data_IF_382352803008
#
_entry.id   IF_382352803008
#
_cell.length_a   1.000
_cell.length_b   1.000
_cell.length_c   1.000
_cell.angle_alpha   90.00
_cell.angle_beta   90.00
_cell.angle_gamma   90.00
#
_symmetry.space_group_name_H-M   'P 1'
#
loop_
_entity.id
_entity.type
_entity.pdbx_description
1 polymer ?
#
# COMPACT_ATOMS: atom_id res chain seq x y z
N UNK A 1 -5.08 -53.03 -5.12
CA UNK A 1 -4.89 -51.61 -5.51
C UNK A 1 -5.23 -51.14 -6.52
N UNK A 2 -7.41 -50.59 -6.41
CA UNK A 2 -8.29 -50.60 -7.24
C UNK A 2 -8.92 -49.23 -7.44
N UNK A 3 -8.36 -47.99 -6.90
CA UNK A 3 -8.26 -46.91 -6.93
C UNK A 3 -7.15 -46.15 -7.05
N UNK A 4 -6.10 -46.55 -8.05
CA UNK A 4 -5.21 -44.89 -8.27
C UNK A 4 -5.91 -44.12 -8.92
N UNK A 5 -6.43 -43.77 -10.19
CA UNK A 5 -7.47 -42.33 -10.07
C UNK A 5 -8.45 -41.90 -9.05
N UNK A 6 -8.42 -42.41 -7.76
CA UNK A 6 -9.00 -42.05 -6.46
C UNK A 6 -8.20 -41.00 -5.84
N UNK A 7 -6.87 -41.37 -5.81
CA UNK A 7 -6.20 -41.11 -5.09
C UNK A 7 -5.16 -39.98 -6.16
N UNK A 8 -5.18 -39.98 -7.44
CA UNK A 8 -4.79 -38.84 -8.31
C UNK A 8 -5.38 -37.50 -8.14
N UNK A 9 -7.02 -37.81 -7.78
CA UNK A 9 -7.94 -36.89 -7.94
C UNK A 9 -7.71 -35.66 -6.24
N UNK A 10 -7.19 -36.46 -5.48
CA UNK A 10 -7.26 -35.79 -4.10
C UNK A 10 -5.88 -35.23 -3.45
N UNK A 11 -4.94 -35.31 -4.56
CA UNK A 11 -3.52 -34.31 -4.53
C UNK A 11 -4.01 -32.99 -4.65
N UNK A 12 -5.05 -32.16 -5.17
CA UNK A 12 -5.38 -30.94 -5.13
C UNK A 12 -5.06 -30.07 -3.81
N UNK A 13 -5.88 -31.25 -2.68
CA UNK A 13 -6.59 -30.84 -1.60
C UNK A 13 -5.67 -30.73 -0.61
N UNK A 14 -3.93 -30.78 -0.97
CA UNK A 14 -3.22 -30.87 0.31
C UNK A 14 -2.55 -29.87 -0.36
N UNK A 15 -2.64 -29.33 -1.18
CA UNK A 15 -1.61 -27.53 -1.78
C UNK A 15 -2.41 -26.44 -0.65
N UNK A 16 -1.50 -26.19 0.13
CA UNK A 16 -1.92 -24.39 1.09
C UNK A 16 -1.23 -23.44 -0.22
N UNK A 17 -1.99 -22.66 -0.48
CA UNK A 17 -1.39 -21.37 -1.17
C UNK A 17 -0.99 -20.57 0.10
N UNK A 18 0.13 -20.38 0.33
CA UNK A 18 0.56 -19.75 1.62
C UNK A 18 1.37 -18.22 1.04
N UNK A 19 0.73 -17.31 0.85
CA UNK A 19 1.18 -15.78 0.85
C UNK A 19 2.05 -15.21 1.77
N UNK A 20 3.80 -15.37 2.03
CA UNK A 20 4.10 -14.65 2.75
C UNK A 20 4.52 -13.49 2.47
N UNK A 21 4.70 -12.45 3.46
CA UNK A 21 5.21 -11.05 3.56
C UNK A 21 6.34 -10.67 4.65
N UNK A 22 6.89 -9.62 3.43
CA UNK A 22 7.82 -9.77 4.43
C UNK A 22 8.44 -8.08 4.32
N UNK A 23 9.32 -7.55 5.47
CA UNK A 23 9.65 -5.97 5.52
C UNK A 23 11.31 -6.34 4.98
N UNK A 24 12.11 -5.69 3.75
CA UNK A 24 13.79 -5.64 3.68
C UNK A 24 14.05 -4.55 4.59
N UNK A 25 15.46 -4.61 4.96
CA UNK A 25 16.24 -3.84 5.41
C UNK A 25 16.11 -1.88 5.29
N UNK A 26 15.52 -1.51 3.98
CA UNK A 26 15.16 -0.67 3.14
C UNK A 26 13.29 -0.28 3.55
N UNK A 27 12.98 -1.05 4.61
CA UNK A 27 11.76 -0.83 4.97
C UNK A 27 10.81 -0.92 3.67
N UNK A 28 10.65 -1.68 2.79
CA UNK A 28 9.85 -1.86 1.51
C UNK A 28 9.19 -3.04 1.66
N UNK A 29 8.11 -3.07 1.76
CA UNK A 29 7.10 -4.41 1.86
C UNK A 29 7.37 -5.65 0.34
N UNK A 30 7.69 -6.78 0.80
CA UNK A 30 7.45 -7.83 -0.46
C UNK A 30 6.81 -8.89 -0.12
N UNK A 31 6.19 -9.49 -1.49
CA UNK A 31 5.23 -10.56 -1.07
C UNK A 31 5.75 -11.87 -2.36
N UNK A 32 5.58 -12.93 -1.50
CA UNK A 32 5.77 -14.38 -2.26
C UNK A 32 5.40 -15.47 -1.72
N UNK A 33 6.10 -16.51 -2.77
CA UNK A 33 5.16 -17.62 -2.28
C UNK A 33 6.16 -19.00 -1.77
N UNK A 34 7.68 -18.69 -1.21
CA UNK A 34 8.26 -19.11 -0.27
C UNK A 34 8.91 -17.85 0.28
N UNK A 35 9.09 -18.59 1.91
CA UNK A 35 9.93 -17.60 3.29
C UNK A 35 11.42 -17.33 2.54
N UNK A 36 12.01 -16.53 1.97
CA UNK A 36 12.87 -16.62 2.09
C UNK A 36 14.24 -16.76 3.02
N UNK A 37 15.11 -17.60 2.97
CA UNK A 37 15.50 -18.36 4.38
C UNK A 37 16.58 -17.15 5.28
N UNK A 38 16.46 -15.57 5.14
CA UNK A 38 16.94 -14.83 5.76
C UNK A 38 16.95 -14.05 6.10
N UNK A 39 15.48 -13.95 6.88
CA UNK A 39 14.77 -12.70 7.33
C UNK A 39 13.40 -13.62 8.60
N UNK A 40 13.39 -12.79 9.46
CA UNK A 40 12.25 -13.05 10.01
C UNK A 40 11.14 -12.98 9.42
N UNK A 41 10.27 -14.58 9.07
CA UNK A 41 9.16 -14.48 7.86
C UNK A 41 7.95 -14.42 8.96
N UNK A 42 6.83 -13.71 9.33
CA UNK A 42 5.73 -13.76 9.42
C UNK A 42 4.68 -14.74 8.57
N UNK A 43 4.21 -16.04 8.83
CA UNK A 43 3.41 -16.82 8.08
C UNK A 43 2.20 -16.31 8.85
N UNK A 44 1.03 -15.34 7.64
CA UNK A 44 -0.06 -15.00 7.78
C UNK A 44 -0.60 -15.81 7.01
N UNK A 45 -1.82 -16.70 7.86
CA UNK A 45 -3.00 -17.04 7.06
C UNK A 45 -3.86 -16.00 6.90
N UNK A 46 -4.12 -15.39 5.02
CA UNK A 46 -4.98 -14.85 4.87
C UNK A 46 -6.16 -14.74 5.22
N UNK A 47 -6.77 -14.82 6.18
CA UNK A 47 -7.97 -14.66 6.81
C UNK A 47 -8.65 -13.56 6.39
N UNK A 48 -10.07 -13.46 5.08
CA UNK A 48 -10.40 -12.89 4.74
C UNK A 48 -10.44 -11.47 4.82
N UNK A 49 -9.87 -10.79 3.40
CA UNK A 49 -9.79 -9.42 3.91
C UNK A 49 -9.88 -8.51 5.18
N UNK A 50 -8.59 -8.63 5.67
CA UNK A 50 -8.65 -7.52 6.61
C UNK A 50 -7.55 -6.30 6.31
N UNK A 51 -8.67 -5.19 5.84
CA UNK A 51 -7.82 -3.84 5.73
C UNK A 51 -7.33 -3.97 6.78
N UNK A 52 -5.70 -3.87 6.78
CA UNK A 52 -4.60 -3.57 7.55
C UNK A 52 -4.65 -2.05 7.82
N UNK A 53 -4.62 -1.03 8.75
CA UNK A 53 -5.00 -0.05 8.75
C UNK A 53 -3.18 0.36 8.15
N UNK A 54 -3.04 1.12 7.06
CA UNK A 54 -1.93 1.33 6.94
C UNK A 54 -1.32 2.33 7.77
N UNK A 55 -0.04 1.39 7.53
CA UNK A 55 0.96 2.36 8.25
C UNK A 55 1.92 3.42 8.48
N UNK A 56 1.13 4.22 7.72
CA UNK A 56 0.70 5.46 7.87
C UNK A 56 0.50 6.70 8.10
N UNK A 57 -0.32 5.93 9.39
CA UNK A 57 -1.47 7.00 10.12
C UNK A 57 -0.02 7.51 11.48
N UNK A 58 0.94 7.38 11.49
CA UNK A 58 1.73 8.11 12.30
C UNK A 58 2.06 10.07 12.01
N UNK A 59 0.32 10.41 12.34
CA UNK A 59 0.55 11.66 13.66
C UNK A 59 0.55 12.70 12.61
N UNK A 60 0.36 12.52 11.09
CA UNK A 60 -0.35 14.29 10.15
C UNK A 60 -1.72 13.84 10.35
N UNK A 61 -1.87 14.57 11.10
CA UNK A 61 -3.56 14.84 11.84
C UNK A 61 -4.50 16.25 10.30
N UNK A 62 -3.67 16.15 9.22
CA UNK A 62 -3.69 17.10 8.25
C UNK A 62 -4.86 16.05 7.65
N UNK A 63 -6.51 16.64 7.59
CA UNK A 63 -7.39 15.72 6.82
C UNK A 63 -6.73 15.70 5.25
N UNK A 64 -7.51 14.94 4.65
CA UNK A 64 -6.92 15.07 2.80
C UNK A 64 -7.85 16.23 2.36
N UNK A 65 -8.89 16.80 2.78
CA UNK A 65 -9.85 17.84 2.48
C UNK A 65 -8.87 19.08 3.47
N UNK A 66 -8.22 19.52 4.68
CA UNK A 66 -7.67 20.56 4.44
C UNK A 66 -6.23 20.73 3.76
N UNK A 67 -5.53 19.43 3.50
CA UNK A 67 -4.33 19.49 2.38
C UNK A 67 -4.86 20.12 1.03
N UNK A 68 -6.26 19.49 0.20
CA UNK A 68 -6.48 20.24 -0.78
C UNK A 68 -7.36 21.63 -0.10
N UNK A 69 -7.82 22.13 0.29
CA UNK A 69 -8.03 23.87 0.43
C UNK A 69 -6.80 24.35 0.63
N UNK A 70 -5.50 24.48 1.35
CA UNK A 70 -4.28 25.07 1.44
C UNK A 70 -4.12 25.32 0.23
N UNK A 71 -4.24 23.47 -0.45
CA UNK A 71 -3.27 23.78 -2.15
C UNK A 71 -4.34 25.19 -2.59
N UNK A 72 -5.10 24.83 -2.69
CA UNK A 72 -5.98 25.95 -3.17
C UNK A 72 -6.27 27.27 -3.02
N UNK A 73 -5.77 28.05 -1.38
CA UNK A 73 -5.55 28.76 -1.13
C UNK A 73 -4.38 29.42 -1.96
N UNK A 74 -3.32 28.46 -1.89
CA UNK A 74 -2.11 29.24 -2.03
C UNK A 74 -2.04 29.93 -3.80
N UNK A 75 -2.92 28.52 -4.27
CA UNK A 75 -2.95 28.56 -6.13
C UNK A 75 -3.61 30.07 -6.42
N UNK A 76 -4.83 30.57 -5.43
CA UNK A 76 -5.16 31.68 -5.45
C UNK A 76 -4.47 33.21 -5.56
N UNK A 77 -3.33 32.87 -4.04
CA UNK A 77 -2.63 34.14 -3.58
C UNK A 77 -1.53 34.24 -4.95
N UNK A 78 -0.61 33.16 -5.18
CA UNK A 78 -0.13 33.46 -6.57
C UNK A 78 -0.70 34.56 -8.05
N UNK A 79 -2.15 33.96 -8.02
CA UNK A 79 -2.89 34.26 -9.41
C UNK A 79 -2.77 36.05 -9.36
N UNK A 80 -3.33 36.51 -7.69
CA UNK A 80 -3.35 37.69 -7.52
C UNK A 80 -2.03 37.96 -7.51
N UNK A 81 -1.08 37.41 -7.01
CA UNK A 81 0.26 38.36 -6.93
C UNK A 81 0.89 38.76 -8.51
N UNK A 82 0.64 37.76 -8.95
CA UNK A 82 0.80 37.52 -10.46
C UNK A 82 -0.12 38.60 -11.27
N UNK A 83 -1.16 39.26 -11.06
CA UNK A 83 -1.97 40.02 -11.55
C UNK A 83 -1.46 41.40 -10.80
N UNK A 84 -1.31 41.75 -10.07
CA UNK A 84 -1.02 43.03 -9.62
C UNK A 84 0.25 43.19 -10.09
N UNK A 85 1.78 42.36 -10.11
CA UNK A 85 2.77 42.18 -10.90
C UNK A 85 2.71 42.96 -12.17
N UNK A 86 1.67 42.71 -12.55
CA UNK A 86 0.82 42.66 -14.06
C UNK A 86 0.77 44.10 -14.55
N UNK A 87 0.04 44.30 -13.36
CA UNK A 87 -0.65 45.82 -13.28
C UNK A 87 0.42 46.91 -12.43
N UNK A 88 1.05 46.65 -11.81
CA UNK A 88 2.70 47.46 -11.43
C UNK A 88 3.30 47.40 -12.88
N UNK A 89 3.39 46.81 -13.41
CA UNK A 89 4.90 46.49 -14.43
C UNK A 89 3.99 47.50 -15.98
N UNK A 90 2.62 47.46 -16.21
CA UNK A 90 2.03 48.38 -16.82
C UNK A 90 2.06 49.77 -16.66
N UNK A 91 1.78 50.15 -15.10
CA UNK A 91 1.59 51.54 -14.85
C UNK A 91 2.68 52.47 -14.92
#
# INVERSE_FOLDING_TARGET
>A
MRYPGLILLLLPLITQAAVYKWIDDEGNVHYGDKPTLSEPSVEMEVDDIVTVPSFGDRNDSMSREEMRERLLQSMEEDRLEKKQQREQQQA
#
